data_IF_993997408341
#
_entry.id   IF_993997408341
#
_cell.length_a   1.000
_cell.length_b   1.000
_cell.length_c   1.000
_cell.angle_alpha   90.00
_cell.angle_beta   90.00
_cell.angle_gamma   90.00
#
_symmetry.space_group_name_H-M   'P 1'
#
loop_
_entity.id
_entity.type
_entity.pdbx_description
1 polymer ?
#
# COMPACT_ATOMS: atom_id res chain seq x y z
N UNK A 1 36.50 -39.52 -13.45
CA UNK A 1 37.61 -38.79 -13.67
C UNK A 1 37.53 -37.93 -14.08
N UNK A 2 37.67 -36.81 -13.31
CA UNK A 2 38.22 -35.97 -12.24
C UNK A 2 37.94 -34.82 -11.90
N UNK A 3 36.98 -34.03 -11.04
CA UNK A 3 37.18 -33.60 -9.60
C UNK A 3 37.98 -32.04 -9.69
N UNK A 4 36.37 -31.25 -8.70
CA UNK A 4 37.15 -30.31 -8.00
C UNK A 4 37.31 -29.12 -8.76
N UNK A 5 36.68 -27.83 -8.59
CA UNK A 5 37.21 -26.66 -7.24
C UNK A 5 35.98 -25.94 -6.55
N UNK A 6 35.41 -26.09 -5.21
CA UNK A 6 34.71 -25.32 -4.97
C UNK A 6 35.47 -24.53 -3.62
N UNK A 7 35.61 -23.07 -4.12
CA UNK A 7 36.52 -22.83 -3.19
C UNK A 7 35.50 -22.03 -2.02
N UNK A 8 35.77 -22.54 -1.27
CA UNK A 8 35.03 -22.01 0.25
C UNK A 8 36.34 -21.33 1.20
N UNK A 9 35.56 -19.83 1.40
CA UNK A 9 36.34 -19.16 2.23
C UNK A 9 35.86 -19.00 3.92
N UNK A 10 36.71 -19.69 4.91
CA UNK A 10 36.11 -19.66 6.46
C UNK A 10 37.18 -18.31 7.10
N UNK A 11 37.01 -17.64 7.56
CA UNK A 11 38.06 -16.53 8.91
C UNK A 11 37.10 -15.33 9.21
N UNK A 12 36.95 -15.03 10.50
CA UNK A 12 37.35 -15.51 11.65
C UNK A 12 36.00 -14.79 13.22
N UNK A 13 35.99 -15.79 13.78
CA UNK A 13 35.52 -14.88 15.24
C UNK A 13 36.32 -13.81 15.90
N UNK A 14 35.62 -12.84 16.12
CA UNK A 14 36.23 -12.08 17.35
C UNK A 14 35.42 -10.75 17.62
N UNK A 15 35.19 -10.33 18.72
CA UNK A 15 35.48 -10.87 20.42
C UNK A 15 33.70 -10.23 21.23
N UNK A 16 34.06 -10.86 22.35
CA UNK A 16 32.70 -10.40 23.31
C UNK A 16 33.16 -9.05 23.82
N UNK A 17 32.48 -8.04 24.30
CA UNK A 17 32.41 -7.27 25.29
C UNK A 17 31.48 -7.01 26.25
N UNK A 18 31.47 -7.52 27.27
CA UNK A 18 30.24 -7.40 28.73
C UNK A 18 31.10 -6.00 29.14
N UNK A 19 29.92 -5.50 29.23
CA UNK A 19 29.50 -4.43 30.14
C UNK A 19 28.60 -3.95 30.93
N UNK A 20 29.26 -5.40 32.25
CA UNK A 20 28.18 -4.47 33.38
C UNK A 20 28.01 -3.59 34.12
N UNK A 21 27.07 -2.54 34.52
CA UNK A 21 27.11 -2.02 35.90
C UNK A 21 25.94 -1.28 36.32
N UNK A 22 25.37 -1.68 37.28
CA UNK A 22 24.01 -1.80 37.75
C UNK A 22 23.67 -0.07 38.48
N UNK A 23 22.50 -0.03 38.70
CA UNK A 23 21.38 0.92 39.69
C UNK A 23 21.89 1.81 39.98
N UNK A 24 21.38 3.03 40.43
CA UNK A 24 20.79 4.05 41.62
C UNK A 24 19.67 4.10 40.93
N UNK A 25 18.43 3.86 41.99
CA UNK A 25 17.05 4.23 42.27
C UNK A 25 17.15 5.71 42.46
N UNK A 26 15.60 6.66 41.63
CA UNK A 26 15.09 7.85 42.41
C UNK A 26 13.89 8.06 41.96
N UNK A 27 12.92 7.85 43.35
CA UNK A 27 11.64 8.13 43.26
C UNK A 27 11.58 9.90 43.40
N UNK A 28 11.06 10.76 43.11
CA UNK A 28 10.45 11.75 43.68
C UNK A 28 9.35 11.96 42.69
N UNK A 29 8.53 12.64 43.46
CA UNK A 29 6.37 12.77 43.21
C UNK A 29 6.41 13.85 42.11
N UNK A 30 5.68 14.50 41.96
CA UNK A 30 4.58 15.20 41.66
C UNK A 30 4.33 16.28 41.06
N UNK A 31 3.82 16.42 40.10
CA UNK A 31 3.92 17.80 38.95
C UNK A 31 2.63 17.24 38.21
N UNK A 32 1.53 17.81 37.87
CA UNK A 32 0.34 17.51 36.79
C UNK A 32 0.83 17.81 36.04
N UNK A 33 0.62 18.12 34.97
CA UNK A 33 0.32 18.58 33.21
C UNK A 33 0.00 17.65 32.43
N UNK A 34 -1.32 18.26 32.31
CA UNK A 34 -1.53 17.26 30.71
C UNK A 34 -1.10 17.31 29.43
N UNK A 35 -0.53 16.29 29.19
CA UNK A 35 0.18 16.00 27.89
C UNK A 35 -0.34 15.43 27.34
N UNK A 36 -0.99 15.05 26.04
CA UNK A 36 -1.15 14.05 25.28
C UNK A 36 -0.43 12.84 25.15
N UNK A 37 -1.12 11.42 25.40
CA UNK A 37 -0.70 10.66 24.74
C UNK A 37 -1.10 9.68 23.63
N UNK A 38 0.31 9.19 23.01
CA UNK A 38 -0.22 8.13 21.89
C UNK A 38 -1.16 7.36 21.69
N UNK A 39 -2.11 6.48 21.14
CA UNK A 39 -2.92 5.71 21.14
C UNK A 39 -2.43 4.65 21.92
N UNK A 40 -3.25 4.34 23.03
CA UNK A 40 -3.43 3.28 24.22
C UNK A 40 -4.66 2.39 24.25
N UNK A 41 -4.31 1.32 23.14
CA UNK A 41 -5.85 0.57 23.15
C UNK A 41 -6.04 -0.25 24.24
N UNK A 42 -6.58 0.07 25.50
CA UNK A 42 -6.14 -0.49 26.81
C UNK A 42 -7.78 -1.65 26.56
N UNK A 43 -7.18 -2.86 25.77
CA UNK A 43 -8.02 -3.66 26.32
C UNK A 43 -7.44 -4.74 27.50
N UNK A 44 -8.14 -5.28 28.12
CA UNK A 44 -7.55 -5.68 29.53
C UNK A 44 -7.11 -7.18 29.70
N UNK A 45 -5.90 -6.71 30.03
CA UNK A 45 -5.31 -8.41 30.16
C UNK A 45 -5.75 -9.29 30.67
N UNK A 46 -6.77 -10.09 29.89
CA UNK A 46 -7.24 -11.54 30.03
C UNK A 46 -7.33 -11.88 28.56
N UNK A 47 -6.67 -11.45 27.32
CA UNK A 47 -6.80 -11.32 26.47
C UNK A 47 -6.65 -12.89 25.69
N UNK A 48 -8.12 -13.41 25.07
CA UNK A 48 -8.07 -15.14 24.56
C UNK A 48 -6.88 -14.63 23.03
N UNK A 49 -6.95 -13.06 22.65
CA UNK A 49 -6.26 -12.92 21.14
C UNK A 49 -4.65 -12.31 21.90
N UNK A 50 -3.76 -12.49 21.08
CA UNK A 50 -2.55 -12.21 21.85
C UNK A 50 -2.25 -11.31 20.63
N UNK A 51 -2.96 -11.06 18.71
CA UNK A 51 -2.89 -10.40 17.86
C UNK A 51 -3.89 -10.75 17.15
N UNK A 52 -4.65 -9.43 16.23
CA UNK A 52 -5.27 -9.84 15.24
C UNK A 52 -5.02 -8.45 14.16
N UNK A 53 -4.56 -8.47 13.09
CA UNK A 53 -4.12 -8.11 12.26
C UNK A 53 -4.69 -8.64 10.19
N UNK A 54 -4.16 -7.81 9.53
CA UNK A 54 -4.26 -8.53 8.33
C UNK A 54 -2.85 -8.62 8.10
N UNK A 55 -2.50 -9.91 6.70
CA UNK A 55 -1.43 -10.09 6.29
C UNK A 55 -1.58 -10.41 4.60
N UNK A 56 -1.49 -9.29 3.78
CA UNK A 56 -1.91 -9.46 2.83
C UNK A 56 -2.95 -9.48 2.77
N UNK A 57 -4.10 -10.15 2.19
CA UNK A 57 -5.59 -10.15 2.32
C UNK A 57 -6.57 -11.24 2.75
N UNK A 58 -5.44 -11.61 4.00
CA UNK A 58 -5.94 -12.29 5.13
C UNK A 58 -6.12 -11.67 6.72
N UNK A 59 -7.17 -11.70 7.22
CA UNK A 59 -6.86 -11.90 8.57
C UNK A 59 -6.24 -12.65 9.59
N UNK A 60 -5.41 -12.24 9.72
CA UNK A 60 -4.55 -13.26 10.90
C UNK A 60 -5.15 -13.11 12.49
N UNK A 61 -5.18 -14.18 13.15
CA UNK A 61 -5.55 -14.38 14.60
C UNK A 61 -4.62 -15.00 15.19
N UNK A 62 -3.95 -14.58 16.23
CA UNK A 62 -2.93 -14.97 17.34
C UNK A 62 -3.48 -15.21 18.36
N UNK A 63 -3.27 -16.68 18.88
CA UNK A 63 -3.86 -16.52 19.83
C UNK A 63 -2.90 -17.03 21.27
N UNK A 64 -3.71 -16.85 22.37
CA UNK A 64 -2.55 -16.77 23.66
C UNK A 64 -2.08 -18.63 23.77
N UNK A 65 -0.98 -18.96 24.17
CA UNK A 65 -0.68 -20.47 24.57
C UNK A 65 -1.78 -20.97 25.27
N UNK A 66 -2.69 -20.32 26.27
CA UNK A 66 -3.39 -20.87 27.44
C UNK A 66 -4.99 -21.31 27.13
N UNK A 67 -5.00 -20.21 25.85
CA UNK A 67 -6.50 -20.60 24.83
C UNK A 67 -6.89 -21.79 24.93
N UNK A 68 -8.26 -21.67 24.82
CA UNK A 68 -8.95 -23.02 24.84
C UNK A 68 -10.20 -22.92 24.11
N UNK A 69 -9.78 -22.02 22.63
CA UNK A 69 -10.68 -21.66 21.67
C UNK A 69 -10.89 -23.01 21.07
N UNK A 70 -12.39 -23.32 20.69
CA UNK A 70 -12.22 -24.03 19.89
C UNK A 70 -13.61 -23.55 18.62
N UNK A 71 -13.52 -22.32 18.57
CA UNK A 71 -14.53 -21.77 17.58
C UNK A 71 -14.34 -19.83 17.48
N UNK A 72 -14.39 -19.80 16.54
CA UNK A 72 -13.76 -18.33 15.79
C UNK A 72 -15.23 -17.42 14.91
N UNK A 73 -16.18 -16.67 15.37
CA UNK A 73 -16.59 -16.06 14.21
C UNK A 73 -16.51 -14.68 14.21
N UNK A 74 -16.26 -14.08 13.32
CA UNK A 74 -15.90 -12.75 12.53
C UNK A 74 -17.49 -12.63 12.07
N UNK A 75 -18.06 -11.19 13.03
CA UNK A 75 -18.73 -10.37 12.28
C UNK A 75 -18.51 -9.00 11.61
N UNK A 76 -19.26 -8.43 10.25
CA UNK A 76 -18.77 -7.51 9.44
C UNK A 76 -19.23 -6.23 9.83
N UNK A 77 -18.86 -5.28 9.52
CA UNK A 77 -19.27 -3.97 10.30
C UNK A 77 -20.67 -3.86 9.66
N UNK A 78 -21.31 -4.53 8.79
CA UNK A 78 -22.70 -4.62 8.77
C UNK A 78 -23.57 -5.09 10.17
N UNK A 79 -22.91 -5.68 10.79
CA UNK A 79 -23.22 -6.65 11.41
C UNK A 79 -23.52 -8.38 11.34
N UNK A 80 -23.31 -8.46 10.09
CA UNK A 80 -23.42 -9.86 9.64
C UNK A 80 -22.41 -10.75 9.70
N UNK A 81 -22.46 -12.19 9.86
CA UNK A 81 -21.18 -13.01 9.92
C UNK A 81 -20.49 -13.37 8.72
N UNK A 82 -19.91 -13.01 8.35
CA UNK A 82 -18.53 -13.24 7.40
C UNK A 82 -17.84 -14.63 7.72
N UNK A 83 -17.25 -14.63 8.59
CA UNK A 83 -16.68 -16.39 8.65
C UNK A 83 -16.70 -16.88 9.98
N UNK A 84 -16.97 -18.44 9.58
CA UNK A 84 -16.86 -19.15 10.95
C UNK A 84 -15.71 -20.29 10.81
N UNK A 85 -15.08 -20.12 11.70
CA UNK A 85 -13.91 -20.89 12.34
C UNK A 85 -13.56 -21.78 13.27
N UNK A 86 -13.38 -23.09 13.19
CA UNK A 86 -13.46 -24.22 14.03
C UNK A 86 -11.70 -24.19 14.30
N UNK A 87 -11.03 -24.02 15.94
CA UNK A 87 -10.11 -23.92 15.88
C UNK A 87 -9.52 -25.39 16.21
N UNK A 88 -8.54 -25.88 15.93
CA UNK A 88 -8.29 -27.36 16.92
C UNK A 88 -7.27 -26.96 17.72
N UNK A 89 -7.24 -27.81 18.61
CA UNK A 89 -6.73 -27.81 19.99
C UNK A 89 -5.19 -27.87 19.73
N UNK A 90 -4.54 -26.66 20.65
CA UNK A 90 -2.89 -26.80 20.23
C UNK A 90 -2.69 -25.68 19.04
N UNK A 91 -3.44 -25.38 18.04
CA UNK A 91 -3.52 -24.19 17.43
C UNK A 91 -3.40 -22.90 17.92
N UNK A 92 -2.04 -22.13 17.79
CA UNK A 92 -2.09 -20.47 17.93
C UNK A 92 -1.96 -19.63 17.28
N UNK A 93 -1.85 -19.92 15.69
CA UNK A 93 -2.70 -18.73 14.46
C UNK A 93 -3.77 -19.71 14.01
N UNK A 94 -4.11 -19.11 13.17
CA UNK A 94 -5.02 -19.28 11.79
C UNK A 94 -5.29 -17.82 10.90
N UNK A 95 -5.80 -18.42 10.12
CA UNK A 95 -6.15 -17.40 8.85
C UNK A 95 -7.53 -17.29 8.02
N UNK A 96 -8.15 -15.83 8.00
CA UNK A 96 -9.32 -16.59 7.30
C UNK A 96 -9.37 -15.27 6.05
N UNK A 97 -9.48 -15.93 4.85
CA UNK A 97 -9.21 -15.26 3.67
C UNK A 97 -10.34 -13.73 3.45
N UNK A 98 -10.35 -12.44 3.72
CA UNK A 98 -11.03 -11.71 3.53
C UNK A 98 -10.99 -11.35 1.67
N UNK A 99 -10.10 -10.91 1.09
CA UNK A 99 -9.97 -10.54 -0.23
C UNK A 99 -9.92 -9.16 -0.50
N UNK A 100 -10.27 -9.14 -1.49
CA UNK A 100 -10.24 -7.66 -2.16
C UNK A 100 -11.89 -7.20 -2.06
N UNK A 101 -13.12 -7.51 -1.75
CA UNK A 101 -14.59 -7.60 -1.49
C UNK A 101 -14.96 -8.05 -0.71
N UNK A 102 -14.78 -6.73 0.27
CA UNK A 102 -14.58 -6.71 2.00
C UNK A 102 -15.85 -5.12 2.29
N UNK A 103 -16.11 -5.79 3.01
CA UNK A 103 -16.86 -4.18 3.53
C UNK A 103 -15.95 -3.08 4.38
N UNK A 104 -15.28 -1.87 3.98
CA UNK A 104 -14.38 -1.40 5.16
C UNK A 104 -15.06 -1.40 6.35
N UNK A 105 -14.17 -1.16 7.59
CA UNK A 105 -14.74 -0.67 8.76
C UNK A 105 -14.39 -1.66 10.02
N UNK A 106 -14.84 -1.55 11.28
CA UNK A 106 -14.92 -1.85 12.12
C UNK A 106 -15.45 -3.60 12.26
N UNK A 107 -14.72 -4.70 12.19
CA UNK A 107 -15.19 -5.83 12.40
C UNK A 107 -15.13 -6.25 14.02
N UNK A 108 -15.88 -7.41 13.87
CA UNK A 108 -15.83 -8.11 15.26
C UNK A 108 -15.69 -9.60 15.60
N UNK A 109 -14.46 -9.83 16.01
CA UNK A 109 -13.83 -11.18 16.42
C UNK A 109 -14.78 -11.63 17.70
N UNK A 110 -14.99 -12.95 17.66
CA UNK A 110 -15.69 -13.74 18.76
C UNK A 110 -15.30 -14.80 18.79
N UNK A 111 -14.32 -15.25 19.73
CA UNK A 111 -13.76 -16.30 20.48
C UNK A 111 -14.90 -17.05 21.53
N UNK A 112 -15.14 -18.53 21.38
CA UNK A 112 -15.99 -19.60 21.81
C UNK A 112 -15.15 -20.50 22.21
N UNK A 113 -15.54 -20.73 23.52
CA UNK A 113 -14.56 -21.75 24.28
C UNK A 113 -16.55 -22.44 24.43
N UNK A 114 -15.62 -24.07 24.33
CA UNK A 114 -16.79 -24.97 24.90
C UNK A 114 -17.59 -24.84 26.21
N UNK A 115 -17.31 -24.29 27.26
CA UNK A 115 -18.21 -23.94 28.30
C UNK A 115 -18.99 -22.58 28.22
N UNK A 116 -18.94 -22.06 27.02
CA UNK A 116 -19.81 -20.74 26.85
C UNK A 116 -19.37 -19.54 27.05
N UNK A 117 -17.95 -19.53 27.20
CA UNK A 117 -17.11 -18.16 27.34
C UNK A 117 -16.79 -17.79 26.20
N UNK A 118 -17.36 -16.58 26.21
CA UNK A 118 -17.10 -15.23 25.08
C UNK A 118 -16.46 -14.11 25.25
N UNK A 119 -15.19 -14.19 24.65
CA UNK A 119 -14.52 -13.12 24.11
C UNK A 119 -14.84 -12.29 22.78
N UNK A 120 -14.73 -11.20 22.52
CA UNK A 120 -15.48 -10.16 21.51
C UNK A 120 -14.17 -9.14 21.40
N UNK A 121 -13.08 -9.14 20.45
CA UNK A 121 -12.36 -8.04 20.03
C UNK A 121 -12.05 -7.71 18.65
N UNK A 122 -12.27 -6.31 18.44
CA UNK A 122 -12.86 -5.30 17.36
C UNK A 122 -11.34 -5.32 16.88
N UNK A 123 -11.73 -5.25 15.27
CA UNK A 123 -10.38 -4.51 14.29
C UNK A 123 -10.69 -3.41 13.46
N UNK A 124 -9.93 -2.51 13.39
CA UNK A 124 -10.34 -1.93 11.76
C UNK A 124 -9.84 -1.88 10.83
N UNK A 125 -10.51 -2.53 10.07
CA UNK A 125 -9.60 -3.08 8.65
C UNK A 125 -10.63 -1.99 7.50
N UNK A 126 -9.69 -0.97 7.04
CA UNK A 126 -9.51 0.02 5.92
C UNK A 126 -9.00 0.41 5.49
N UNK A 127 -9.27 0.42 3.62
CA UNK A 127 -7.46 0.79 3.07
C UNK A 127 -7.05 2.70 3.15
N UNK A 128 -5.85 2.91 3.28
CA UNK A 128 -6.07 4.48 2.95
C UNK A 128 -4.48 4.56 2.02
N UNK A 129 -5.14 4.26 1.09
CA UNK A 129 -4.50 4.70 -0.42
C UNK A 129 -4.20 6.03 -0.58
N UNK A 130 -2.75 5.96 -0.76
CA UNK A 130 -2.59 7.80 -1.62
C UNK A 130 -1.29 7.76 -2.66
N UNK A 131 -1.69 8.80 -3.29
CA UNK A 131 -0.68 9.23 -4.48
C UNK A 131 0.66 9.11 -3.55
N UNK A 132 1.64 9.14 -3.99
CA UNK A 132 2.85 9.47 -3.08
C UNK A 132 4.14 10.08 -3.72
N UNK A 133 3.79 9.58 -4.98
CA UNK A 133 4.90 10.76 -5.87
C UNK A 133 4.48 10.30 -7.66
N UNK A 134 4.92 11.41 -8.22
CA UNK A 134 4.48 11.30 -9.52
C UNK A 134 6.04 11.88 -10.49
N UNK A 135 6.49 11.11 -11.62
CA UNK A 135 7.46 11.07 -12.22
C UNK A 135 6.72 11.39 -13.28
N UNK A 136 7.97 11.50 -14.81
CA UNK A 136 7.83 11.33 -16.24
C UNK A 136 9.36 10.86 -16.26
N UNK A 137 8.96 9.69 -17.21
CA UNK A 137 9.83 8.46 -17.53
C UNK A 137 10.79 9.36 -18.38
N UNK A 138 10.82 10.56 -18.75
CA UNK A 138 11.56 11.17 -19.79
C UNK A 138 12.70 11.50 -19.08
N UNK A 139 12.78 12.30 -17.87
CA UNK A 139 13.07 12.73 -16.27
C UNK A 139 13.41 11.68 -15.86
N UNK A 140 13.28 10.80 -15.39
CA UNK A 140 13.31 9.06 -14.64
C UNK A 140 13.47 8.42 -15.38
N UNK A 141 14.75 7.89 -16.46
CA UNK A 141 14.31 6.64 -17.25
C UNK A 141 15.07 5.67 -16.00
N UNK A 142 15.57 5.67 -15.12
CA UNK A 142 16.22 4.54 -14.10
C UNK A 142 15.33 4.46 -13.29
N UNK A 143 13.73 4.70 -13.30
CA UNK A 143 12.05 4.89 -12.68
C UNK A 143 11.30 3.92 -12.79
N UNK A 144 11.69 3.31 -14.40
CA UNK A 144 10.81 2.34 -15.18
C UNK A 144 11.23 1.63 -14.86
N UNK A 145 10.65 0.07 -14.96
CA UNK A 145 10.27 -1.13 -15.28
C UNK A 145 11.24 -2.13 -15.78
N UNK A 146 11.80 -3.29 -15.98
CA UNK A 146 12.31 -3.96 -16.58
C UNK A 146 12.42 -4.18 -17.36
N UNK A 147 12.90 -4.55 -18.42
CA UNK A 147 12.37 -4.59 -19.76
C UNK A 147 12.15 -3.32 -20.57
N UNK A 148 11.95 -1.99 -19.65
CA UNK A 148 10.99 -0.48 -20.38
C UNK A 148 12.24 -0.20 -21.65
N UNK A 149 13.50 -0.64 -21.58
CA UNK A 149 14.64 0.12 -22.72
C UNK A 149 14.04 -0.18 -23.98
N UNK A 150 13.30 -1.41 -24.36
CA UNK A 150 12.83 -2.01 -25.41
C UNK A 150 11.33 -1.29 -26.29
N UNK A 151 11.41 -0.11 -25.28
CA UNK A 151 9.61 0.43 -26.19
C UNK A 151 10.53 2.14 -25.73
N UNK A 152 9.33 3.20 -26.24
CA UNK A 152 9.87 4.74 -26.26
C UNK A 152 9.02 4.85 -25.15
N UNK A 153 10.04 4.95 -23.77
CA UNK A 153 8.93 5.25 -22.49
C UNK A 153 9.29 6.76 -22.10
N UNK A 154 9.57 7.35 -23.24
CA UNK A 154 9.53 9.25 -23.11
C UNK A 154 8.38 9.84 -22.84
N UNK A 155 7.17 9.11 -22.71
CA UNK A 155 6.05 9.65 -22.16
C UNK A 155 5.09 8.85 -20.88
N UNK A 156 5.88 7.98 -20.67
CA UNK A 156 5.56 7.30 -19.48
C UNK A 156 5.33 7.95 -18.30
N UNK A 157 3.94 8.20 -17.37
CA UNK A 157 4.04 8.31 -16.41
C UNK A 157 4.03 7.77 -14.92
N UNK A 158 4.84 8.19 -13.79
CA UNK A 158 5.33 7.29 -13.17
C UNK A 158 4.87 7.28 -11.86
N UNK A 159 3.62 6.86 -11.36
CA UNK A 159 2.76 6.61 -9.97
C UNK A 159 3.59 6.62 -9.09
N UNK A 160 3.87 6.78 -8.35
CA UNK A 160 4.00 6.14 -6.34
C UNK A 160 2.27 6.03 -5.78
N UNK A 161 2.08 4.71 -5.18
CA UNK A 161 1.25 4.72 -4.59
C UNK A 161 1.72 3.70 -2.68
N UNK A 162 0.65 4.42 -1.85
CA UNK A 162 1.28 3.74 -0.61
C UNK A 162 -0.29 3.62 -0.48
N UNK A 163 -0.29 2.20 0.52
CA UNK A 163 -1.54 1.91 1.20
C UNK A 163 -1.21 2.17 2.82
N UNK A 164 -1.41 3.01 3.68
CA UNK A 164 -0.93 3.34 4.92
C UNK A 164 -2.51 3.02 5.87
N UNK A 165 -3.16 1.85 5.29
CA UNK A 165 -4.79 1.21 6.13
C UNK A 165 -4.41 -0.01 6.29
N UNK A 166 -5.02 -0.53 7.36
CA UNK A 166 -4.95 -1.99 7.64
C UNK A 166 -5.72 -3.30 6.93
N UNK A 167 -6.69 -2.51 5.84
CA UNK A 167 -6.97 -3.22 4.50
C UNK A 167 -6.74 -3.06 3.11
N UNK A 168 -6.65 -3.94 2.44
CA UNK A 168 -6.02 -4.52 1.20
C UNK A 168 -6.83 -3.62 0.47
N UNK A 169 -6.42 -2.59 -0.55
CA UNK A 169 -6.82 -2.73 -2.04
C UNK A 169 -6.67 -2.95 -3.37
N UNK A 170 -7.25 -2.36 -4.11
CA UNK A 170 -6.88 -2.89 -5.83
C UNK A 170 -6.95 -1.34 -6.45
N UNK A 171 -6.14 -0.70 -6.81
CA UNK A 171 -6.15 0.28 -8.22
C UNK A 171 -6.90 -0.07 -9.23
N UNK A 172 -8.00 0.82 -9.51
CA UNK A 172 -8.97 -0.09 -10.74
C UNK A 172 -8.61 0.89 -11.50
N UNK A 173 -8.52 2.33 -11.48
CA UNK A 173 -8.52 3.68 -12.20
C UNK A 173 -7.49 4.04 -12.34
N UNK A 174 -6.26 4.55 -12.84
CA UNK A 174 -5.75 6.21 -12.74
C UNK A 174 -5.77 7.03 -14.18
N UNK A 175 -6.01 8.10 -14.21
CA UNK A 175 -6.54 9.52 -15.10
C UNK A 175 -5.93 10.48 -15.03
N UNK A 176 -6.17 11.09 -15.73
CA UNK A 176 -5.20 12.60 -15.89
C UNK A 176 -6.29 13.02 -16.64
N UNK A 177 -6.23 14.42 -16.11
CA UNK A 177 -7.43 15.68 -16.44
C UNK A 177 -6.87 17.16 -15.98
N UNK A 178 -7.02 17.87 -17.31
CA UNK A 178 -6.45 19.39 -16.94
C UNK A 178 -5.34 19.22 -18.09
N UNK A 179 -4.37 20.02 -17.89
CA UNK A 179 -3.29 21.01 -18.90
C UNK A 179 -2.56 19.98 -19.05
N UNK A 180 -2.67 18.02 -19.13
CA UNK A 180 -1.67 17.18 -19.95
C UNK A 180 -1.89 17.47 -21.39
N UNK A 181 -0.92 17.06 -21.84
CA UNK A 181 -1.30 17.21 -23.85
C UNK A 181 -2.41 16.01 -24.35
N UNK A 182 -2.45 15.18 -23.31
CA UNK A 182 -3.38 13.93 -24.04
C UNK A 182 -4.32 13.95 -22.22
N UNK A 183 -5.21 14.34 -22.21
CA UNK A 183 -6.02 14.06 -21.09
C UNK A 183 -6.76 12.57 -21.21
N UNK A 184 -7.09 12.23 -20.06
CA UNK A 184 -7.86 11.00 -20.30
C UNK A 184 -9.21 11.24 -20.47
N UNK A 185 -10.21 10.33 -21.52
CA UNK A 185 -10.90 10.90 -21.59
C UNK A 185 -12.25 10.38 -20.72
N UNK A 186 -13.49 11.71 -20.86
CA UNK A 186 -14.18 10.55 -19.77
C UNK A 186 -14.92 9.41 -19.79
N UNK A 187 -15.22 9.20 -21.08
CA UNK A 187 -15.98 7.62 -21.53
C UNK A 187 -14.82 6.56 -21.65
N UNK A 188 -13.88 6.90 -21.00
CA UNK A 188 -12.84 5.96 -21.11
C UNK A 188 -13.10 5.17 -19.70
N UNK A 189 -13.19 3.59 -20.09
CA UNK A 189 -13.72 2.76 -18.77
C UNK A 189 -12.76 1.63 -18.64
N UNK A 190 -11.59 1.41 -19.18
CA UNK A 190 -10.88 0.69 -18.55
C UNK A 190 -9.83 1.35 -17.62
N UNK A 191 -8.94 0.72 -17.58
CA UNK A 191 -8.05 0.63 -15.71
C UNK A 191 -7.15 2.36 -15.90
N UNK A 192 -6.53 2.28 -17.17
CA UNK A 192 -5.42 3.02 -17.37
C UNK A 192 -4.20 2.79 -17.06
N UNK A 193 -3.99 1.76 -16.52
CA UNK A 193 -2.89 1.00 -15.44
C UNK A 193 -1.88 0.06 -16.95
N UNK A 194 -0.77 0.27 -16.96
CA UNK A 194 -0.27 -0.06 -17.45
C UNK A 194 0.24 -1.95 -16.75
N UNK A 195 0.06 -2.98 -17.75
CA UNK A 195 0.41 -4.09 -17.12
C UNK A 195 1.92 -4.51 -17.73
N UNK A 196 2.38 -4.63 -15.84
CA UNK A 196 4.07 -5.31 -16.11
C UNK A 196 3.76 -6.77 -16.45
N UNK A 197 3.04 -7.50 -16.38
CA UNK A 197 3.39 -8.92 -16.37
C UNK A 197 3.00 -9.49 -17.43
N UNK A 198 2.41 -8.68 -18.40
CA UNK A 198 2.20 -8.56 -19.66
C UNK A 198 3.07 -8.72 -20.92
N UNK A 199 3.69 -9.63 -21.44
CA UNK A 199 4.97 -9.24 -22.89
C UNK A 199 4.03 -8.30 -24.02
N UNK A 200 2.87 -7.94 -23.64
CA UNK A 200 2.27 -6.69 -24.76
C UNK A 200 1.70 -6.10 -23.87
N UNK A 201 1.90 -5.05 -24.44
CA UNK A 201 1.71 -3.20 -23.63
C UNK A 201 -0.20 -3.47 -24.15
N UNK A 202 -1.01 -3.58 -22.70
CA UNK A 202 -2.14 -3.56 -22.13
C UNK A 202 -2.22 -2.91 -21.12
N UNK A 203 -3.36 -2.87 -20.59
CA UNK A 203 -3.62 -2.66 -19.45
C UNK A 203 -4.32 -3.72 -18.18
N UNK A 204 -3.99 -3.13 -16.90
CA UNK A 204 -4.41 -4.27 -15.90
C UNK A 204 -5.38 -4.28 -16.07
N UNK A 205 -6.38 -5.17 -15.05
CA UNK A 205 -7.52 -5.14 -15.02
C UNK A 205 -7.95 -4.38 -13.90
N UNK A 206 -6.74 -4.30 -12.95
CA UNK A 206 -6.06 -3.52 -11.76
C UNK A 206 -4.87 -4.15 -10.87
N UNK A 207 -4.51 -2.98 -9.81
CA UNK A 207 -3.41 -3.34 -9.30
C UNK A 207 -3.13 -4.02 -7.40
N UNK A 208 -3.28 -4.68 -7.34
CA UNK A 208 -3.33 -5.28 -5.64
C UNK A 208 -2.81 -3.98 -4.88
N UNK A 209 -3.09 -3.82 -4.05
CA UNK A 209 -2.20 -2.45 -2.83
C UNK A 209 -2.89 -3.14 -1.38
N UNK A 210 -1.19 -4.01 -1.06
CA UNK A 210 -1.82 -4.77 0.30
C UNK A 210 -1.48 -3.35 1.33
N UNK A 211 -1.73 -4.13 2.99
CA UNK A 211 -1.62 -2.88 3.81
C UNK A 211 -0.38 -2.86 4.11
N UNK A 212 0.02 -1.50 4.80
CA UNK A 212 1.58 -1.13 4.45
C UNK A 212 2.49 -0.87 3.42
N UNK A 213 1.87 -1.18 2.09
CA UNK A 213 2.50 -1.60 0.83
C UNK A 213 3.00 -0.27 -0.20
N UNK A 214 4.29 0.00 -0.03
CA UNK A 214 4.70 1.18 -1.37
C UNK A 214 4.94 0.52 -2.65
N UNK A 215 4.45 0.98 -3.90
CA UNK A 215 4.20 0.35 -5.25
C UNK A 215 4.18 1.53 -6.19
N UNK A 216 4.54 1.08 -7.23
CA UNK A 216 4.58 2.00 -8.68
C UNK A 216 4.23 1.70 -9.89
N UNK A 217 2.86 2.33 -10.24
CA UNK A 217 2.15 1.86 -11.38
C UNK A 217 2.73 2.82 -12.51
N UNK A 218 2.33 2.47 -14.07
CA UNK A 218 2.14 3.40 -14.68
C UNK A 218 1.28 3.31 -15.67
N UNK A 219 0.89 4.80 -16.30
CA UNK A 219 0.09 5.26 -17.09
C UNK A 219 0.31 4.41 -18.66
N UNK A 220 -0.57 3.48 -18.86
CA UNK A 220 -0.56 2.96 -20.13
C UNK A 220 -1.28 4.29 -21.30
N UNK A 221 -1.81 5.01 -20.92
CA UNK A 221 -2.76 6.26 -21.44
C UNK A 221 -1.68 7.57 -22.23
N UNK A 222 -0.40 7.15 -21.64
CA UNK A 222 1.05 8.34 -21.89
C UNK A 222 0.22 9.69 -22.03
N UNK A 223 -0.18 10.39 -20.85
CA UNK A 223 -0.34 11.51 -20.72
C UNK A 223 0.44 12.69 -21.72
N UNK A 224 1.43 12.65 -21.24
CA UNK A 224 2.41 13.43 -21.93
C UNK A 224 3.16 13.19 -23.30
N UNK A 225 2.10 12.00 -23.88
CA UNK A 225 2.79 11.99 -24.97
C UNK A 225 2.61 13.46 -25.90
N UNK A 226 3.57 13.18 -27.25
CA UNK A 226 3.77 14.01 -28.39
C UNK A 226 2.53 14.08 -29.15
N UNK A 227 1.72 12.86 -29.54
CA UNK A 227 0.96 12.68 -30.04
C UNK A 227 -0.41 13.60 -29.49
N UNK A 228 -0.22 14.23 -28.17
CA UNK A 228 -1.41 15.14 -27.56
C UNK A 228 -1.28 16.57 -28.19
N UNK A 229 -2.94 16.89 -27.91
CA UNK A 229 -2.99 17.83 -28.97
C UNK A 229 -3.92 19.01 -28.16
N UNK A 230 -3.95 18.65 -26.21
CA UNK A 230 -4.39 19.93 -25.67
C UNK A 230 -3.78 20.86 -25.21
N UNK A 231 -2.10 20.15 -25.31
CA UNK A 231 -1.37 21.53 -24.46
C UNK A 231 -0.34 21.65 -25.55
N UNK A 232 0.53 22.87 -25.80
CA UNK A 232 1.39 22.68 -26.58
C UNK A 232 2.91 23.28 -26.21
N UNK A 233 3.94 22.73 -26.34
CA UNK A 233 5.52 23.53 -26.01
C UNK A 233 5.88 24.95 -26.33
N UNK A 234 6.09 26.23 -25.58
CA UNK A 234 6.74 27.34 -26.00
C UNK A 234 7.96 27.35 -25.59
N UNK A 235 8.63 27.66 -26.65
CA UNK A 235 10.73 28.68 -26.14
C UNK A 235 10.34 29.41 -25.01
N UNK A 236 8.95 30.23 -24.73
CA UNK A 236 9.20 31.09 -23.40
C UNK A 236 8.37 30.71 -22.49
N UNK A 237 8.05 29.05 -22.19
CA UNK A 237 7.48 28.20 -21.20
C UNK A 237 6.56 28.64 -21.08
N UNK A 238 5.38 27.89 -20.94
CA UNK A 238 3.91 27.66 -20.64
C UNK A 238 3.64 26.76 -19.22
N UNK A 239 3.02 27.53 -18.11
CA UNK A 239 2.57 27.19 -17.14
C UNK A 239 1.07 26.76 -17.24
N UNK A 240 0.45 25.35 -16.25
CA UNK A 240 -0.35 24.88 -16.46
C UNK A 240 -0.53 23.92 -15.04
N UNK A 241 -1.73 23.56 -14.98
CA UNK A 241 -2.14 21.91 -13.81
C UNK A 241 -3.40 21.45 -14.11
N UNK A 242 -2.69 20.45 -13.60
CA UNK A 242 -3.50 19.26 -14.22
C UNK A 242 -3.36 18.23 -13.07
N UNK A 243 -4.46 17.60 -12.76
CA UNK A 243 -5.19 16.51 -11.73
C UNK A 243 -4.69 14.58 -12.14
N UNK A 244 -4.01 13.90 -11.14
CA UNK A 244 -4.03 12.25 -10.96
C UNK A 244 -4.94 12.11 -10.41
N UNK A 245 -6.10 11.17 -10.98
CA UNK A 245 -7.37 10.85 -10.36
C UNK A 245 -7.13 9.66 -10.49
N UNK A 246 -6.98 8.64 -8.77
CA UNK A 246 -7.10 6.96 -8.90
C UNK A 246 -8.19 6.75 -8.12
N UNK A 247 -8.88 5.67 -8.74
CA UNK A 247 -9.98 5.07 -8.43
C UNK A 247 -9.41 3.55 -7.23
N UNK A 248 -10.12 3.17 -6.49
CA UNK A 248 -9.74 2.06 -6.17
C UNK A 248 -11.20 1.09 -5.85
N UNK A 249 -11.11 -0.21 -5.49
CA UNK A 249 -11.74 -0.76 -5.70
C UNK A 249 -12.83 -1.14 -4.03
N UNK A 250 -12.15 -0.62 -2.75
CA UNK A 250 -12.87 -0.49 -1.98
C UNK A 250 -12.71 0.57 -1.05
N UNK A 251 -11.62 1.68 -1.50
CA UNK A 251 -11.75 3.14 -0.35
C UNK A 251 -12.74 3.56 -1.53
N UNK A 252 -13.58 4.01 -0.75
CA UNK A 252 -14.78 4.96 -1.20
C UNK A 252 -14.77 6.33 -1.63
N UNK A 253 -13.72 6.91 -1.21
CA UNK A 253 -13.35 8.25 -1.26
C UNK A 253 -12.24 8.17 -2.53
N UNK A 254 -12.07 8.96 -3.83
CA UNK A 254 -11.47 8.97 -4.61
C UNK A 254 -10.16 9.82 -4.25
N UNK A 255 -9.04 9.18 -5.08
CA UNK A 255 -8.27 9.77 -4.47
C UNK A 255 -7.60 10.36 -5.49
N UNK A 256 -7.04 11.94 -5.46
CA UNK A 256 -7.04 12.96 -6.30
C UNK A 256 -5.86 14.07 -6.17
N UNK A 257 -5.04 14.34 -6.80
CA UNK A 257 -3.88 15.24 -6.44
C UNK A 257 -3.25 16.38 -7.69
N UNK A 258 -3.34 17.47 -7.13
CA UNK A 258 -3.46 18.59 -8.22
C UNK A 258 -1.73 18.61 -8.25
N UNK A 259 -1.27 18.54 -9.57
CA UNK A 259 -0.10 19.43 -9.79
C UNK A 259 -0.05 20.02 -10.43
N UNK A 260 0.87 21.44 -10.46
CA UNK A 260 1.64 22.12 -11.35
C UNK A 260 2.17 21.87 -12.33
N UNK A 261 2.89 22.23 -13.60
CA UNK A 261 3.16 21.75 -14.81
C UNK A 261 3.59 22.89 -15.26
N UNK A 262 5.17 22.66 -16.12
CA UNK A 262 5.79 23.46 -16.81
C UNK A 262 6.60 23.08 -18.65
N UNK A 263 5.93 23.56 -19.37
CA UNK A 263 6.21 23.05 -20.73
C UNK A 263 7.18 24.33 -21.34
N UNK A 264 8.38 23.50 -21.65
CA UNK A 264 9.64 25.16 -21.96
C UNK A 264 10.09 23.81 -23.63
N UNK A 265 9.99 24.64 -24.60
CA UNK A 265 10.53 24.34 -25.72
C UNK A 265 10.12 24.29 -27.30
N UNK A 266 10.31 23.86 -28.38
CA UNK A 266 9.99 24.36 -29.95
C UNK A 266 8.55 23.10 -29.96
N UNK A 267 8.62 22.08 -29.42
CA UNK A 267 7.38 20.75 -29.34
C UNK A 267 7.17 20.05 -28.49
N UNK A 268 6.40 19.45 -27.93
CA UNK A 268 6.35 18.42 -27.21
C UNK A 268 7.39 17.21 -27.25
N UNK A 269 7.74 17.02 -28.46
CA UNK A 269 8.93 15.90 -28.62
C UNK A 269 10.52 16.31 -28.12
N UNK A 270 10.25 17.69 -28.24
CA UNK A 270 11.41 17.95 -27.38
C UNK A 270 11.58 19.03 -25.84
N UNK A 271 10.07 19.17 -26.06
CA UNK A 271 9.89 19.60 -24.58
C UNK A 271 10.65 19.12 -23.02
N UNK A 272 11.19 20.35 -22.59
CA UNK A 272 11.25 19.79 -20.85
C UNK A 272 10.08 19.86 -20.60
N UNK A 273 9.43 19.23 -20.00
CA UNK A 273 8.23 19.03 -19.11
C UNK A 273 8.98 19.17 -17.44
N UNK A 274 8.39 19.52 -16.87
CA UNK A 274 8.86 19.90 -15.25
C UNK A 274 7.17 19.67 -14.35
N UNK A 275 7.23 19.05 -13.64
CA UNK A 275 5.90 18.66 -12.31
C UNK A 275 6.70 19.25 -11.37
N UNK A 276 5.65 19.74 -10.94
CA UNK A 276 5.74 20.81 -9.27
C UNK A 276 4.80 20.04 -8.30
N UNK A 277 4.61 19.55 -7.68
CA UNK A 277 3.70 19.60 -6.36
C UNK A 277 3.86 18.88 -5.38
N UNK A 278 3.64 18.77 -4.18
CA UNK A 278 3.86 17.96 -3.06
C UNK A 278 2.49 16.97 -2.90
N UNK A 279 2.40 15.55 -2.92
CA UNK A 279 1.45 14.76 -2.45
C UNK A 279 1.15 15.11 -0.83
#
# INVERSE_FOLDING_TARGET
MTQHNLINRRTVLSGIATGSTAITCGCLSGGENTGFKPGENTLGTNGIFEDIFIDGTDLVLEFSDDSSIDHVNVIDPNGELFAERQIAAGVDRTRIEIGLEYDPGEYDIIALENDGVQTTQSVVIEPDVRITDLRLARNHPEKMFEGASDIDIRTEAIVGLENAGSGPDQAIRLAFSGEVPRPTPDEYEMSGIYDRDSDIRQESEGVEILPGEELTVYSQLMPFSESGQNVSCSPDTVEGAFQVVLETAIQEKIVSEEYSVSFTGESLGECDIQIEGQP
#
